data_IF_811695880685
#
_entry.id   IF_811695880685
#
_cell.length_a   1.000
_cell.length_b   1.000
_cell.length_c   1.000
_cell.angle_alpha   90.00
_cell.angle_beta   90.00
_cell.angle_gamma   90.00
#
_symmetry.space_group_name_H-M   'P 1'
#
loop_
_entity.id
_entity.type
_entity.pdbx_description
1 polymer ?
#
# COMPACT_ATOMS: atom_id res chain seq x y z
N UNK A 1 -0.50 -3.08 26.14
CA UNK A 1 -0.17 -1.75 25.72
C UNK A 1 1.55 -1.96 25.39
N UNK A 2 2.09 -1.50 24.23
CA UNK A 2 3.57 -1.23 24.20
C UNK A 2 4.36 -0.70 25.43
N UNK A 3 5.63 -0.81 25.48
CA UNK A 3 6.41 -0.46 26.16
C UNK A 3 7.52 0.35 26.04
N UNK A 4 7.54 1.29 26.38
CA UNK A 4 8.80 2.37 26.30
C UNK A 4 9.61 2.05 25.32
N UNK A 5 10.68 1.15 26.22
CA UNK A 5 11.72 0.39 24.94
C UNK A 5 11.51 0.18 23.69
N UNK A 6 10.28 -0.67 23.50
CA UNK A 6 9.43 -1.24 22.04
C UNK A 6 9.16 0.26 21.27
N UNK A 7 8.66 1.29 21.90
CA UNK A 7 8.53 2.67 21.30
C UNK A 7 9.63 3.38 20.59
N UNK A 8 10.75 2.95 21.95
CA UNK A 8 11.84 3.80 21.35
C UNK A 8 12.81 3.29 20.50
N UNK A 9 12.89 1.96 20.27
CA UNK A 9 13.61 0.89 19.01
C UNK A 9 12.47 1.57 17.91
N UNK A 10 11.29 1.13 17.62
CA UNK A 10 10.70 1.70 16.49
C UNK A 10 11.10 3.15 15.77
N UNK A 11 10.38 4.61 17.05
CA UNK A 11 11.26 5.41 15.95
C UNK A 11 12.96 5.46 15.75
N UNK A 12 13.59 4.24 16.46
CA UNK A 12 15.19 4.51 15.57
C UNK A 12 15.24 3.81 14.52
N UNK A 13 14.18 2.74 13.78
CA UNK A 13 14.00 2.61 12.57
C UNK A 13 13.37 3.11 11.59
N UNK A 14 12.41 3.97 12.37
CA UNK A 14 11.68 4.66 11.84
C UNK A 14 12.60 6.18 10.84
N UNK A 15 13.54 6.38 11.76
CA UNK A 15 14.88 7.51 11.79
C UNK A 15 16.06 7.08 10.61
N UNK A 16 16.64 5.72 10.77
CA UNK A 16 16.87 5.44 10.34
C UNK A 16 16.55 5.18 8.71
N UNK A 17 15.28 4.77 8.35
CA UNK A 17 14.64 4.82 7.22
C UNK A 17 14.19 6.46 6.76
N UNK A 18 14.76 7.32 7.23
CA UNK A 18 14.52 8.80 6.74
C UNK A 18 13.20 9.11 6.94
N UNK A 19 12.00 8.38 7.84
CA UNK A 19 11.01 8.74 7.74
C UNK A 19 10.27 9.97 8.95
N UNK A 20 11.46 9.67 9.45
CA UNK A 20 10.70 10.52 11.12
C UNK A 20 12.22 10.91 11.44
N UNK A 21 12.17 12.38 11.31
CA UNK A 21 13.26 13.39 11.85
C UNK A 21 13.21 13.67 13.63
N UNK A 22 14.61 13.59 13.99
CA UNK A 22 14.45 13.85 15.58
C UNK A 22 15.03 15.44 15.89
N UNK A 23 14.53 16.22 16.37
CA UNK A 23 14.83 17.42 16.96
C UNK A 23 14.80 17.46 18.54
N UNK A 24 16.06 17.67 19.04
CA UNK A 24 16.14 17.96 20.53
C UNK A 24 15.96 19.20 20.93
N UNK A 25 14.73 19.61 21.66
CA UNK A 25 14.52 20.37 22.59
C UNK A 25 14.04 20.51 24.49
N UNK A 26 15.51 20.86 24.60
CA UNK A 26 15.37 20.71 25.89
C UNK A 26 15.46 19.72 26.21
N UNK A 27 14.21 18.95 27.10
CA UNK A 27 13.75 17.57 28.00
C UNK A 27 13.19 16.84 26.86
N UNK A 28 12.59 17.66 25.55
CA UNK A 28 11.36 17.25 24.61
C UNK A 28 12.01 16.54 23.75
N UNK A 29 11.60 15.48 23.03
CA UNK A 29 12.11 15.29 21.77
C UNK A 29 11.05 14.96 20.70
N UNK A 30 10.65 16.22 20.39
CA UNK A 30 9.35 16.04 19.00
C UNK A 30 10.00 15.46 17.83
N UNK A 31 9.57 14.25 17.70
CA UNK A 31 9.44 13.96 16.23
C UNK A 31 8.69 13.68 15.47
N UNK A 32 8.52 14.26 13.55
CA UNK A 32 8.37 14.90 12.82
C UNK A 32 8.37 13.73 11.63
N UNK A 33 7.43 13.78 11.11
CA UNK A 33 6.93 12.70 9.80
C UNK A 33 7.66 13.27 9.05
N UNK A 34 8.61 12.64 7.82
CA UNK A 34 9.05 12.76 6.86
C UNK A 34 8.63 12.02 5.59
N UNK A 35 7.45 12.88 4.85
CA UNK A 35 6.69 12.29 3.76
C UNK A 35 7.50 11.74 2.34
N UNK A 36 8.66 12.62 2.56
CA UNK A 36 10.03 12.32 1.22
C UNK A 36 10.11 10.81 1.05
N UNK A 37 10.86 9.65 2.18
CA UNK A 37 10.93 8.67 1.88
C UNK A 37 9.79 7.40 1.29
N UNK A 38 9.03 8.42 1.60
CA UNK A 38 7.57 7.34 1.37
C UNK A 38 6.84 7.66 0.03
N UNK A 39 7.25 8.88 -0.46
CA UNK A 39 7.50 8.94 -1.64
C UNK A 39 8.22 8.49 -2.69
N UNK A 40 9.19 7.81 -2.50
CA UNK A 40 10.25 7.40 -3.26
C UNK A 40 10.19 5.69 -3.03
N UNK A 41 9.34 5.30 -1.94
CA UNK A 41 8.84 4.22 -1.85
C UNK A 41 7.87 3.70 -2.81
N UNK A 42 7.35 4.59 -2.88
CA UNK A 42 5.05 4.53 -3.75
C UNK A 42 5.91 4.42 -5.41
N UNK A 43 6.59 5.70 -5.47
CA UNK A 43 7.25 5.70 -6.94
C UNK A 43 7.44 4.61 -7.33
N UNK A 44 8.91 3.66 -6.49
CA UNK A 44 9.32 2.32 -7.06
C UNK A 44 7.80 1.43 -7.10
N UNK A 45 6.95 1.06 -5.90
CA UNK A 45 5.71 0.55 -5.89
C UNK A 45 4.90 0.19 -7.38
N UNK A 46 4.73 1.79 -7.87
CA UNK A 46 4.13 2.24 -9.02
C UNK A 46 4.31 1.38 -10.25
N UNK A 47 5.93 0.76 -10.15
CA UNK A 47 6.49 0.69 -11.52
C UNK A 47 6.00 -0.78 -11.43
N UNK A 48 5.90 -1.43 -10.71
CA UNK A 48 5.99 -2.74 -10.03
C UNK A 48 4.17 -3.25 -10.30
N UNK A 49 3.49 -2.54 -9.59
CA UNK A 49 2.01 -2.10 -9.88
C UNK A 49 1.90 -2.45 -11.19
N UNK A 50 2.24 -1.41 -12.11
CA UNK A 50 2.16 -1.76 -13.68
C UNK A 50 2.57 -2.71 -14.02
N UNK A 51 3.47 -3.82 -13.94
CA UNK A 51 4.43 -4.95 -14.26
C UNK A 51 2.52 -6.10 -14.35
N UNK A 52 2.62 -5.45 -12.40
CA UNK A 52 1.15 -6.98 -12.64
C UNK A 52 -0.05 -6.83 -13.27
N UNK A 53 -0.33 -5.23 -13.06
CA UNK A 53 -1.52 -4.92 -14.06
C UNK A 53 -1.74 -5.43 -15.45
N UNK A 54 -0.39 -5.33 -16.31
CA UNK A 54 0.28 -5.69 -17.60
C UNK A 54 -0.18 -7.58 -17.47
N UNK A 55 0.39 -8.05 -16.69
CA UNK A 55 0.62 -9.47 -16.80
C UNK A 55 -1.19 -9.77 -15.99
N UNK A 56 -2.16 -9.20 -15.44
CA UNK A 56 -3.19 -9.97 -15.08
C UNK A 56 -4.25 -9.97 -16.62
N UNK A 57 -3.66 -8.36 -17.05
CA UNK A 57 -4.23 -8.05 -18.52
C UNK A 57 -4.43 -9.34 -19.16
N UNK A 58 -3.24 -9.52 -19.63
CA UNK A 58 -2.81 -10.71 -20.13
C UNK A 58 -2.81 -11.86 -20.08
N UNK A 59 -3.65 -12.16 -18.88
CA UNK A 59 -4.50 -13.74 -18.07
C UNK A 59 -5.92 -13.65 -18.39
N UNK A 60 -6.72 -12.51 -17.95
CA UNK A 60 -7.67 -12.21 -18.60
C UNK A 60 -8.14 -11.98 -19.74
N UNK A 61 -7.34 -11.57 -20.82
CA UNK A 61 -7.35 -11.97 -22.45
C UNK A 61 -7.25 -13.65 -22.51
N UNK A 62 -6.56 -14.23 -22.25
CA UNK A 62 -6.43 -15.55 -22.62
C UNK A 62 -7.35 -16.43 -22.38
N UNK A 63 -8.36 -15.81 -20.62
CA UNK A 63 -9.06 -16.38 -20.37
C UNK A 63 -10.15 -16.57 -21.09
N UNK A 64 -10.57 -14.81 -21.76
CA UNK A 64 -11.33 -15.00 -22.24
C UNK A 64 -11.65 -15.60 -23.76
N UNK A 65 -9.99 -15.49 -24.73
CA UNK A 65 -9.62 -16.75 -25.63
C UNK A 65 -10.30 -17.91 -25.32
N UNK A 66 -10.40 -18.40 -24.11
CA UNK A 66 -10.33 -19.78 -23.90
C UNK A 66 -11.83 -20.24 -23.68
N UNK A 67 -12.83 -19.49 -23.97
CA UNK A 67 -13.97 -19.34 -23.91
C UNK A 67 -14.68 -19.82 -22.39
N UNK A 68 -13.97 -19.44 -20.95
CA UNK A 68 -14.19 -19.53 -20.00
C UNK A 68 -14.79 -18.66 -19.53
N UNK A 69 -15.52 -17.65 -20.03
CA UNK A 69 -16.18 -16.57 -19.97
C UNK A 69 -17.36 -16.49 -18.54
N UNK A 70 -17.04 -16.07 -17.94
CA UNK A 70 -17.55 -15.94 -16.45
C UNK A 70 -19.14 -15.05 -16.74
N UNK A 71 -20.13 -16.10 -17.12
CA UNK A 71 -21.19 -16.11 -17.51
C UNK A 71 -22.21 -14.78 -16.49
N UNK A 72 -22.49 -13.73 -17.03
CA UNK A 72 -22.98 -12.36 -15.61
C UNK A 72 -23.87 -13.31 -15.16
N UNK A 73 -23.51 -13.05 -13.75
CA UNK A 73 -24.02 -13.60 -12.80
C UNK A 73 -25.42 -12.64 -12.62
N UNK A 74 -26.72 -12.91 -13.28
CA UNK A 74 -28.14 -12.54 -12.47
C UNK A 74 -28.48 -11.14 -12.99
N UNK A 75 -29.20 -10.81 -13.92
CA UNK A 75 -30.26 -9.61 -13.82
C UNK A 75 -31.07 -10.18 -12.72
N UNK A 76 -31.20 -9.39 -11.33
CA UNK A 76 -32.22 -9.93 -11.05
C UNK A 76 -33.47 -9.12 -11.21
N UNK A 77 -34.76 -9.79 -12.05
CA UNK A 77 -35.49 -9.14 -12.67
C UNK A 77 -36.27 -8.80 -11.05
N UNK A 78 -36.48 -7.42 -10.55
CA UNK A 78 -37.55 -7.05 -9.94
C UNK A 78 -38.85 -7.39 -10.51
N UNK A 79 -39.26 -8.18 -10.42
CA UNK A 79 -40.70 -8.46 -10.77
C UNK A 79 -42.08 -7.94 -9.53
N UNK A 80 -42.89 -7.15 -9.73
CA UNK A 80 -44.00 -7.13 -8.86
C UNK A 80 -43.89 -6.38 -7.57
N UNK A 81 -44.13 -5.27 -7.13
CA UNK A 81 -45.70 -4.91 -7.09
C UNK A 81 -46.39 -3.34 -7.43
#
# INVERSE_FOLDING_TARGET
AMSQPAISKHIAVLERAGLVSRSRDAQRRPCRIEAKPLHDATRWLERYAAVWTANLDRLDAMLNETGVSQKPRGKRTKRQK
#
